data_IF_388694303455
#
_entry.id   IF_388694303455
#
_cell.length_a   1.000
_cell.length_b   1.000
_cell.length_c   1.000
_cell.angle_alpha   90.00
_cell.angle_beta   90.00
_cell.angle_gamma   90.00
#
_symmetry.space_group_name_H-M   'P 1'
#
loop_
_entity.id
_entity.type
_entity.pdbx_description
1 polymer ?
#
# COMPACT_ATOMS: atom_id res chain seq x y z
N UNK A 1 24.14 7.92 9.16
CA UNK A 1 23.58 7.40 9.94
C UNK A 1 22.46 5.70 10.30
N UNK A 2 21.83 5.77 9.47
CA UNK A 2 20.51 4.72 8.91
C UNK A 2 22.01 2.99 8.93
N UNK A 3 22.95 3.32 8.02
CA UNK A 3 23.75 2.22 7.99
C UNK A 3 24.81 1.94 9.28
N UNK A 4 25.32 3.04 9.75
CA UNK A 4 25.62 2.98 11.42
C UNK A 4 24.90 1.85 12.12
N UNK A 5 23.11 2.10 12.06
CA UNK A 5 22.51 1.64 12.97
C UNK A 5 22.42 0.06 12.45
N UNK A 6 22.30 -0.02 11.03
CA UNK A 6 22.22 -1.51 10.67
C UNK A 6 23.48 -2.14 11.60
N UNK A 7 24.73 -1.42 10.95
CA UNK A 7 25.93 -2.63 11.52
C UNK A 7 25.91 -2.51 13.23
N UNK A 8 25.54 -1.70 14.03
CA UNK A 8 25.47 -2.03 15.58
C UNK A 8 24.76 -3.32 15.56
N UNK A 9 23.13 -2.44 15.68
CA UNK A 9 21.94 -3.67 15.75
C UNK A 9 22.14 -5.06 15.20
N UNK A 10 22.53 -5.16 14.05
CA UNK A 10 22.12 -6.09 12.86
C UNK A 10 21.23 -6.84 13.20
N UNK A 11 19.75 -6.54 12.59
CA UNK A 11 18.80 -6.92 12.76
C UNK A 11 18.75 -7.85 11.38
N UNK A 12 17.64 -9.15 12.13
CA UNK A 12 17.66 -10.38 11.69
C UNK A 12 16.45 -10.06 10.36
N UNK A 13 15.61 -9.15 10.90
CA UNK A 13 14.22 -8.70 10.05
C UNK A 13 14.46 -7.21 9.62
N UNK A 14 14.01 -6.79 8.45
CA UNK A 14 13.82 -5.27 8.72
C UNK A 14 12.57 -5.23 7.39
N UNK A 15 11.53 -4.31 7.66
CA UNK A 15 10.51 -4.14 7.05
C UNK A 15 10.31 -2.70 6.56
N UNK A 16 10.78 -2.47 5.10
CA UNK A 16 10.60 -1.13 4.40
C UNK A 16 9.50 -0.64 4.33
N UNK A 17 8.86 0.34 5.56
CA UNK A 17 7.76 1.26 4.82
C UNK A 17 7.66 2.52 4.13
N UNK A 18 9.25 2.55 4.32
CA UNK A 18 9.64 4.05 4.13
C UNK A 18 9.09 4.23 2.43
N UNK A 19 8.53 5.48 2.10
CA UNK A 19 7.75 5.49 0.83
C UNK A 19 7.49 6.74 0.61
N UNK A 20 7.44 7.72 -0.39
CA UNK A 20 6.46 8.60 -0.90
C UNK A 20 5.23 8.08 -1.81
N UNK A 21 3.97 8.06 -0.92
CA UNK A 21 2.83 7.30 -1.44
C UNK A 21 2.02 8.50 -1.69
N UNK A 22 1.51 9.59 -2.15
CA UNK A 22 0.48 10.38 -2.75
C UNK A 22 0.86 10.42 -4.13
N UNK A 23 0.00 9.70 -5.10
CA UNK A 23 -0.22 9.63 -6.26
C UNK A 23 -0.35 10.79 -7.16
N UNK A 24 -1.22 11.90 -6.51
CA UNK A 24 -1.49 13.54 -7.13
C UNK A 24 -0.25 14.18 -7.05
N UNK A 25 0.45 14.30 -6.24
CA UNK A 25 2.06 15.21 -6.04
C UNK A 25 3.34 14.30 -6.67
N UNK A 26 3.27 12.75 -7.20
CA UNK A 26 4.48 12.29 -8.15
C UNK A 26 4.00 12.20 -9.39
N UNK A 27 2.91 13.45 -9.95
CA UNK A 27 3.04 13.65 -11.35
C UNK A 27 3.78 15.45 -11.28
N UNK A 28 3.85 15.84 -10.12
CA UNK A 28 4.41 17.01 -9.73
C UNK A 28 6.04 17.26 -9.86
N UNK A 29 6.31 16.16 -8.63
CA UNK A 29 7.30 16.33 -8.88
C UNK A 29 8.17 14.46 -8.65
N UNK A 30 8.14 13.70 -10.18
CA UNK A 30 8.53 12.53 -10.22
C UNK A 30 9.91 11.85 -9.10
N UNK A 31 10.74 12.96 -9.66
CA UNK A 31 12.05 12.62 -9.25
C UNK A 31 12.11 11.95 -7.78
N UNK A 32 11.40 12.89 -6.87
CA UNK A 32 11.34 12.79 -5.31
C UNK A 32 10.84 11.76 -5.12
N UNK A 33 9.91 10.80 -6.26
CA UNK A 33 9.32 9.76 -5.77
C UNK A 33 10.50 8.46 -6.25
N UNK A 34 10.78 8.71 -7.17
CA UNK A 34 12.20 8.19 -7.69
C UNK A 34 13.69 7.89 -6.61
N UNK A 35 13.72 8.77 -6.13
CA UNK A 35 14.39 9.04 -5.28
C UNK A 35 14.05 8.34 -3.84
N UNK A 36 13.07 8.40 -3.68
CA UNK A 36 12.58 7.33 -1.94
C UNK A 36 12.40 5.71 -2.26
N UNK A 37 11.38 6.01 -3.28
CA UNK A 37 11.07 4.64 -3.45
C UNK A 37 11.68 3.36 -4.53
N UNK A 38 13.04 4.24 -5.01
CA UNK A 38 13.45 2.95 -6.01
C UNK A 38 15.12 3.99 -5.44
N UNK A 39 15.93 4.46 -5.49
CA UNK A 39 17.24 4.81 -5.40
C UNK A 39 17.74 4.60 -3.75
N UNK A 40 16.71 4.89 -2.79
CA UNK A 40 16.97 5.15 -1.64
C UNK A 40 17.01 3.12 -1.41
N UNK A 41 16.06 2.72 -1.83
CA UNK A 41 15.84 0.84 -1.88
C UNK A 41 17.18 0.46 -2.07
N UNK A 42 17.77 0.93 -3.22
CA UNK A 42 18.79 0.43 -4.16
C UNK A 42 20.20 0.83 -3.14
N UNK A 43 20.36 2.12 -2.60
CA UNK A 43 21.31 2.28 -1.36
C UNK A 43 20.89 1.19 -0.06
N UNK A 44 19.93 0.99 0.01
CA UNK A 44 19.81 0.16 1.84
C UNK A 44 20.20 -1.05 1.10
N UNK A 45 19.86 -2.17 -0.13
CA UNK A 45 19.96 -2.91 -0.33
C UNK A 45 21.31 -3.85 -0.94
N UNK A 46 21.93 -2.58 -1.39
CA UNK A 46 23.09 -2.77 -1.72
C UNK A 46 24.34 -2.72 -0.51
N UNK A 47 23.61 -2.24 0.47
CA UNK A 47 24.67 -2.29 2.07
C UNK A 47 24.24 -3.51 2.53
N UNK A 48 22.81 -4.22 2.55
CA UNK A 48 22.62 -5.23 3.02
C UNK A 48 22.87 -6.85 2.43
N UNK A 49 22.69 -6.63 1.28
CA UNK A 49 22.82 -7.85 0.43
C UNK A 49 24.14 -8.55 0.84
N UNK A 50 25.24 -8.16 1.77
CA UNK A 50 26.33 -9.54 1.98
C UNK A 50 26.55 -9.27 3.49
N UNK A 51 24.98 -8.69 3.72
CA UNK A 51 24.98 -8.78 5.62
C UNK A 51 24.69 -10.19 6.04
N UNK A 52 25.01 -11.41 6.32
CA UNK A 52 25.53 -12.38 7.14
C UNK A 52 23.77 -12.60 8.36
N UNK A 53 23.94 -11.27 9.34
CA UNK A 53 22.43 -11.38 9.75
C UNK A 53 21.26 -11.11 9.52
N UNK A 54 21.01 -10.66 8.15
CA UNK A 54 19.63 -10.47 7.48
C UNK A 54 19.19 -11.81 7.56
N UNK A 55 18.16 -12.04 8.08
CA UNK A 55 17.87 -13.48 7.35
C UNK A 55 16.34 -12.70 6.37
N UNK A 56 15.31 -11.92 6.44
CA UNK A 56 14.07 -11.44 6.05
C UNK A 56 14.11 -9.57 5.96
N UNK A 57 14.33 -9.40 4.70
CA UNK A 57 13.87 -8.27 4.25
C UNK A 57 12.38 -7.99 3.57
N UNK A 58 11.02 -7.40 4.46
CA UNK A 58 10.29 -6.72 3.94
C UNK A 58 9.96 -6.12 2.35
N UNK A 59 9.16 -5.56 1.75
CA UNK A 59 9.09 -4.47 0.93
C UNK A 59 8.07 -4.08 0.77
N UNK A 60 7.55 -3.40 1.28
CA UNK A 60 5.72 -3.47 1.50
C UNK A 60 5.50 -2.42 0.32
N UNK A 61 5.05 -2.85 -1.22
CA UNK A 61 4.94 -2.66 -2.22
C UNK A 61 3.15 -1.64 -2.46
N UNK A 62 2.95 -1.31 -3.83
CA UNK A 62 1.84 -1.30 -3.78
C UNK A 62 0.88 -2.23 -4.80
N UNK A 63 -0.40 -2.62 -5.03
CA UNK A 63 -1.27 -2.58 -6.20
C UNK A 63 -1.15 -2.26 -7.21
N UNK A 64 -0.97 -0.68 -7.12
CA UNK A 64 -0.40 0.28 -8.69
C UNK A 64 0.04 -0.50 -9.22
N UNK A 65 1.33 -1.08 -8.99
CA UNK A 65 2.00 -1.71 -9.98
C UNK A 65 1.36 -2.50 -11.33
N UNK A 66 0.37 -3.25 -11.31
CA UNK A 66 -0.30 -3.89 -11.89
C UNK A 66 -1.43 -2.90 -12.51
N UNK A 67 -1.57 -1.56 -12.56
CA UNK A 67 -2.28 -0.78 -12.89
C UNK A 67 -4.13 -1.39 -12.98
N UNK A 68 -4.83 -0.21 -13.34
CA UNK A 68 -6.22 -0.44 -13.43
C UNK A 68 -6.97 -1.98 -13.96
N UNK A 69 -7.59 -2.74 -13.09
CA UNK A 69 -8.34 -3.95 -13.51
C UNK A 69 -9.57 -3.91 -12.54
N UNK A 70 -10.23 -4.92 -14.01
CA UNK A 70 -11.72 -5.14 -13.22
C UNK A 70 -11.72 -6.69 -12.76
N UNK A 71 -10.53 -7.43 -12.87
CA UNK A 71 -10.64 -8.84 -12.33
C UNK A 71 -9.99 -8.72 -10.90
N UNK A 72 -10.27 -10.12 -10.09
CA UNK A 72 -9.60 -9.91 -8.90
C UNK A 72 -8.22 -10.99 -9.21
N UNK A 73 -7.07 -9.45 -8.89
CA UNK A 73 -5.69 -9.93 -9.59
C UNK A 73 -5.22 -11.12 -8.24
N UNK A 74 -4.58 -12.37 -8.90
CA UNK A 74 -3.56 -13.47 -7.81
C UNK A 74 -2.38 -12.24 -8.31
N UNK A 75 -1.37 -12.56 -7.60
CA UNK A 75 0.28 -12.39 -6.87
C UNK A 75 0.66 -12.74 -8.55
N UNK A 76 1.11 -11.84 -9.33
CA UNK A 76 2.22 -12.49 -10.49
C UNK A 76 2.80 -11.18 -10.66
N UNK A 77 3.90 -11.70 -12.39
CA UNK A 77 4.94 -9.75 -12.13
C UNK A 77 4.22 -9.19 -13.89
N UNK A 78 3.05 -9.48 -13.65
CA UNK A 78 2.70 -9.01 -15.24
C UNK A 78 2.27 -7.41 -15.09
N UNK A 79 2.73 -6.59 -15.01
CA UNK A 79 2.92 -4.64 -14.29
C UNK A 79 2.54 -3.90 -15.67
N UNK A 80 1.89 -3.08 -14.93
CA UNK A 80 1.40 -1.94 -16.26
C UNK A 80 0.64 -0.53 -15.02
N UNK A 81 1.73 -0.12 -14.86
CA UNK A 81 1.72 0.95 -13.51
C UNK A 81 1.30 1.92 -14.32
N UNK A 82 0.01 3.05 -13.97
CA UNK A 82 -0.46 4.09 -14.80
C UNK A 82 -0.42 5.65 -14.34
N UNK A 83 1.18 5.67 -13.00
CA UNK A 83 1.43 6.08 -12.33
C UNK A 83 2.98 6.53 -11.67
N UNK A 84 3.63 7.81 -12.16
CA UNK A 84 5.09 7.64 -11.18
C UNK A 84 5.42 6.98 -10.36
N UNK A 85 4.63 7.09 -9.00
CA UNK A 85 4.29 6.58 -7.63
C UNK A 85 3.95 5.25 -8.34
N UNK A 86 3.26 4.45 -8.76
CA UNK A 86 3.25 3.02 -8.99
C UNK A 86 4.94 2.78 -9.64
N UNK A 87 4.94 3.19 -11.09
CA UNK A 87 6.27 3.16 -11.53
C UNK A 87 7.64 3.06 -10.74
N UNK A 88 8.05 4.03 -10.11
CA UNK A 88 8.77 4.81 -8.87
C UNK A 88 9.06 3.12 -7.85
N UNK A 89 7.74 2.91 -7.28
CA UNK A 89 7.48 1.18 -6.60
C UNK A 89 8.10 0.42 -7.18
N UNK A 90 7.47 -0.13 -8.24
CA UNK A 90 7.95 -1.53 -9.49
C UNK A 90 9.09 -1.13 -9.53
N UNK A 91 9.70 -0.22 -9.85
CA UNK A 91 11.43 0.21 -9.95
C UNK A 91 12.18 -0.42 -9.38
N UNK A 92 11.78 0.06 -7.66
CA UNK A 92 12.57 -0.70 -6.46
C UNK A 92 12.10 -2.14 -6.32
N UNK A 93 10.81 -2.67 -6.49
CA UNK A 93 10.96 -3.92 -6.90
C UNK A 93 11.31 -5.00 -7.55
N UNK A 94 11.92 -4.50 -9.16
CA UNK A 94 12.46 -5.17 -9.86
C UNK A 94 13.49 -4.86 -9.69
N UNK A 95 14.57 -4.24 -8.87
CA UNK A 95 15.45 -4.14 -8.57
C UNK A 95 16.06 -5.50 -7.47
N UNK A 96 14.72 -4.99 -7.00
CA UNK A 96 14.69 -6.56 -5.05
C UNK A 96 14.84 -7.62 -5.90
N UNK A 97 14.07 -7.40 -6.64
CA UNK A 97 13.90 -9.39 -7.98
C UNK A 97 15.22 -9.69 -8.52
N UNK A 98 16.09 -8.56 -9.06
CA UNK A 98 17.39 -9.29 -9.38
C UNK A 98 18.42 -9.48 -8.41
N UNK A 99 18.58 -8.93 -6.69
CA UNK A 99 19.30 -9.09 -6.04
C UNK A 99 18.13 -10.66 -5.26
N UNK A 100 17.46 -11.06 -5.10
CA UNK A 100 16.73 -12.25 -5.11
C UNK A 100 17.63 -13.22 -5.87
N UNK A 101 17.26 -13.38 -7.12
CA UNK A 101 18.20 -14.14 -7.98
C UNK A 101 19.53 -14.25 -8.08
N UNK A 102 20.19 -13.48 -8.32
CA UNK A 102 21.91 -13.06 -8.49
C UNK A 102 21.91 -13.60 -6.80
N UNK A 103 21.63 -13.24 -5.75
CA UNK A 103 22.49 -13.25 -4.60
C UNK A 103 21.40 -13.79 -3.38
N UNK A 104 20.26 -14.56 -3.81
CA UNK A 104 19.30 -15.30 -2.69
C UNK A 104 19.03 -14.21 -2.03
N UNK A 105 18.91 -12.64 -1.66
CA UNK A 105 18.33 -11.77 -1.12
C UNK A 105 17.34 -12.12 -0.47
N UNK A 106 17.07 -11.99 0.93
CA UNK A 106 15.69 -12.99 1.45
C UNK A 106 14.99 -11.72 1.60
N UNK A 107 14.03 -11.80 -0.08
CA UNK A 107 13.32 -10.01 0.49
C UNK A 107 11.84 -11.28 0.07
N UNK A 108 10.73 -10.57 0.23
CA UNK A 108 9.27 -11.24 0.60
C UNK A 108 8.47 -9.62 0.29
N UNK A 109 7.69 -9.59 -1.24
CA UNK A 109 6.75 -8.29 -1.48
C UNK A 109 5.78 -8.59 -0.82
N UNK A 110 4.86 -7.26 -0.35
CA UNK A 110 3.70 -7.52 0.24
C UNK A 110 2.88 -6.55 -0.80
N UNK A 111 1.74 -6.18 -0.86
CA UNK A 111 0.65 -5.30 -1.65
C UNK A 111 -0.83 -5.22 -0.92
N UNK A 112 -0.71 -4.37 -0.42
CA UNK A 112 -1.98 -4.36 0.30
C UNK A 112 -2.82 -3.33 -0.10
N UNK A 113 -4.00 -3.93 -0.11
CA UNK A 113 -5.63 -2.94 -0.74
C UNK A 113 -5.32 -1.56 0.93
N UNK A 114 -6.32 -1.03 0.62
CA UNK A 114 -6.08 0.39 1.44
C UNK A 114 -6.61 0.58 3.06
N UNK A 115 -5.05 0.33 3.28
CA UNK A 115 -4.73 0.38 4.40
C UNK A 115 -5.46 1.29 5.09
N UNK A 116 -6.32 1.18 6.31
CA UNK A 116 -7.01 2.17 6.94
C UNK A 116 -6.64 2.18 8.82
N UNK A 117 -6.94 2.94 9.43
CA UNK A 117 -7.14 2.47 10.80
C UNK A 117 -6.28 4.13 12.14
N UNK A 118 -5.60 3.83 12.84
CA UNK A 118 -5.59 4.89 14.10
C UNK A 118 -4.14 4.97 13.21
N UNK A 119 -3.79 6.48 13.65
CA UNK A 119 -2.22 7.28 13.10
C UNK A 119 -2.36 7.17 11.92
N UNK A 120 -3.49 6.87 11.18
CA UNK A 120 -3.65 7.04 9.43
C UNK A 120 -3.52 8.64 9.09
N UNK A 121 -2.63 9.00 7.97
CA UNK A 121 -2.50 10.51 7.21
C UNK A 121 -3.25 10.82 7.10
N UNK A 122 -3.61 12.10 7.76
CA UNK A 122 -4.58 12.89 7.77
C UNK A 122 -5.20 13.42 6.55
N UNK A 123 -4.35 13.47 5.24
CA UNK A 123 -4.94 13.53 4.01
C UNK A 123 -5.87 12.68 2.96
N UNK A 124 -5.64 10.88 3.73
CA UNK A 124 -6.56 10.24 3.11
C UNK A 124 -7.98 10.24 3.83
N UNK A 125 -8.79 9.38 2.97
CA UNK A 125 -10.38 9.71 2.81
C UNK A 125 -10.89 9.79 3.96
N UNK A 126 -10.40 8.70 5.11
CA UNK A 126 -11.04 8.47 6.51
C UNK A 126 -11.08 9.67 7.05
N UNK A 127 -9.24 9.59 7.77
CA UNK A 127 -9.50 10.96 8.64
C UNK A 127 -9.87 12.12 8.21
N UNK A 128 -9.44 12.54 6.75
CA UNK A 128 -10.05 13.69 6.28
C UNK A 128 -10.97 14.00 6.33
N UNK A 129 -12.05 12.89 6.07
CA UNK A 129 -13.63 13.00 6.04
C UNK A 129 -14.13 13.66 7.33
N UNK A 130 -13.41 12.96 8.70
CA UNK A 130 -13.67 13.28 10.22
C UNK A 130 -13.53 14.66 10.04
N UNK A 131 -12.16 14.86 9.98
CA UNK A 131 -11.71 16.08 10.04
C UNK A 131 -13.15 17.46 9.71
N UNK A 132 -13.03 17.54 7.73
CA UNK A 132 -13.68 18.10 7.61
C UNK A 132 -14.96 18.52 8.07
N UNK A 133 -15.75 17.05 8.12
CA UNK A 133 -16.97 17.22 9.11
C UNK A 133 -17.10 18.30 10.40
N UNK A 134 -16.07 17.74 11.03
CA UNK A 134 -16.14 18.38 12.67
C UNK A 134 -15.42 19.58 12.20
N UNK A 135 -14.88 20.00 11.20
CA UNK A 135 -14.73 21.92 11.06
C UNK A 135 -15.37 22.59 9.75
N UNK A 136 -16.59 21.94 9.99
CA UNK A 136 -17.95 22.51 9.41
C UNK A 136 -17.47 22.44 6.99
N UNK A 137 -16.89 21.98 6.67
CA UNK A 137 -15.93 21.91 5.42
C UNK A 137 -16.53 20.89 4.79
N UNK A 138 -16.90 21.13 3.29
CA UNK A 138 -17.34 19.85 2.57
C UNK A 138 -16.11 19.27 2.03
N UNK A 139 -16.63 18.05 1.32
CA UNK A 139 -15.67 16.94 1.18
C UNK A 139 -16.04 16.75 -0.59
N UNK A 140 -14.47 17.42 -1.34
CA UNK A 140 -14.89 17.27 -2.96
C UNK A 140 -14.83 15.58 -3.05
N UNK A 141 -15.28 14.96 -3.70
CA UNK A 141 -15.45 13.74 -4.46
C UNK A 141 -15.39 13.55 -5.68
N UNK A 142 -14.49 13.66 -6.36
CA UNK A 142 -14.19 13.35 -7.58
C UNK A 142 -13.84 12.37 -8.13
N UNK A 143 -14.60 12.35 -10.06
CA UNK A 143 -15.51 11.03 -10.16
C UNK A 143 -16.46 10.38 -9.50
N UNK A 144 -17.64 11.78 -8.97
CA UNK A 144 -18.70 11.44 -8.04
C UNK A 144 -18.57 10.65 -6.95
N UNK A 145 -17.25 10.71 -6.45
CA UNK A 145 -16.97 9.52 -5.40
C UNK A 145 -16.66 7.94 -5.94
N UNK A 146 -17.10 7.50 -7.43
CA UNK A 146 -17.18 5.99 -7.94
C UNK A 146 -16.36 5.20 -7.63
N UNK A 147 -15.20 5.97 -7.89
CA UNK A 147 -13.95 4.97 -7.45
C UNK A 147 -14.24 3.52 -6.53
N UNK A 148 -13.93 2.60 -6.93
CA UNK A 148 -13.74 1.16 -5.96
C UNK A 148 -12.67 1.18 -5.50
N UNK A 149 -12.84 1.18 -4.17
CA UNK A 149 -11.43 0.25 -2.94
C UNK A 149 -12.28 -0.69 -2.24
N UNK A 150 -11.21 -1.79 -2.17
CA UNK A 150 -11.14 -2.32 -0.62
C UNK A 150 -9.88 -1.65 0.25
N UNK A 151 -10.92 -1.84 1.12
CA UNK A 151 -10.03 -1.52 2.89
C UNK A 151 -9.57 -2.89 3.73
N UNK A 152 -8.81 -2.66 4.04
CA UNK A 152 -7.94 -3.48 4.86
C UNK A 152 -7.50 -2.76 6.44
N UNK A 153 -8.11 -3.38 7.54
CA UNK A 153 -7.74 -2.49 8.95
C UNK A 153 -5.58 -2.95 8.86
N UNK A 154 -4.88 -1.78 9.74
CA UNK A 154 -3.81 -1.81 9.76
C UNK A 154 -3.55 -2.91 10.78
N UNK A 155 -4.16 -3.38 11.82
CA UNK A 155 -3.95 -4.79 12.57
C UNK A 155 -3.83 -5.52 12.01
N UNK A 156 -4.76 -5.92 10.82
CA UNK A 156 -5.15 -7.27 10.08
C UNK A 156 -3.20 -6.88 8.90
N UNK A 157 -2.90 -5.85 8.35
CA UNK A 157 -1.83 -5.30 7.12
C UNK A 157 -0.57 -6.15 8.49
N UNK A 158 -0.52 -5.64 9.20
CA UNK A 158 0.68 -5.80 10.48
C UNK A 158 1.05 -7.35 10.98
N UNK A 159 -0.36 -7.83 11.99
CA UNK A 159 -0.34 -9.15 11.69
C UNK A 159 0.26 -10.01 10.82
N UNK A 160 -0.31 -9.70 9.56
CA UNK A 160 0.09 -10.53 8.31
C UNK A 160 1.39 -10.43 8.12
N UNK A 161 1.90 -9.02 8.12
CA UNK A 161 3.32 -8.82 8.10
C UNK A 161 4.26 -9.65 9.02
N UNK A 162 4.08 -9.66 10.14
CA UNK A 162 4.86 -10.31 11.57
C UNK A 162 4.61 -11.96 10.98
N UNK A 163 3.67 -12.25 10.83
CA UNK A 163 3.19 -14.10 9.88
C UNK A 163 4.18 -14.04 8.86
N UNK A 164 4.47 -13.52 7.79
CA UNK A 164 5.56 -13.29 6.78
C UNK A 164 7.13 -13.40 7.51
N UNK A 165 7.63 -12.47 8.04
CA UNK A 165 8.74 -12.38 8.57
C UNK A 165 9.14 -13.84 8.72
N UNK A 166 8.07 -14.42 10.16
CA UNK A 166 8.14 -15.77 10.28
C UNK A 166 8.14 -17.08 9.44
N UNK A 167 6.92 -17.08 8.57
CA UNK A 167 7.08 -18.25 7.74
C UNK A 167 6.53 -17.96 6.30
N UNK A 168 6.91 -16.82 5.73
CA UNK A 168 6.83 -16.24 4.03
C UNK A 168 7.73 -16.62 2.91
N UNK A 169 7.59 -17.22 2.15
CA UNK A 169 8.99 -17.91 1.24
C UNK A 169 9.57 -16.48 0.53
N UNK A 170 10.87 -16.38 0.46
CA UNK A 170 11.73 -15.48 0.32
C UNK A 170 11.63 -15.63 -1.84
N UNK A 171 11.43 -14.48 -2.30
CA UNK A 171 11.13 -13.83 -3.56
C UNK A 171 9.79 -14.00 -3.59
N UNK A 172 9.21 -14.16 -3.12
CA UNK A 172 7.16 -14.27 -3.05
C UNK A 172 6.65 -13.21 -2.85
N UNK A 173 5.30 -12.83 -3.96
CA UNK A 173 4.87 -11.70 -3.54
C UNK A 173 3.23 -12.34 -2.99
N UNK A 174 2.68 -11.54 -1.69
CA UNK A 174 1.56 -11.74 -1.19
C UNK A 174 1.01 -10.74 -1.17
N UNK A 175 -0.45 -10.91 -1.36
CA UNK A 175 -1.43 -9.77 -1.23
C UNK A 175 -1.74 -9.85 0.05
N UNK A 176 -2.27 -8.36 0.89
CA UNK A 176 -3.13 -7.97 2.04
C UNK A 176 -3.98 -7.69 2.00
N UNK A 177 -5.30 -8.12 1.54
CA UNK A 177 -6.70 -7.95 0.96
C UNK A 177 -7.91 -8.54 2.06
N UNK A 178 -9.03 -7.77 2.30
CA UNK A 178 -9.84 -8.33 2.78
C UNK A 178 -10.64 -9.00 1.56
N UNK A 179 -11.72 -9.77 2.46
CA UNK A 179 -12.53 -10.92 1.71
C UNK A 179 -13.85 -9.85 1.00
N UNK A 180 -14.11 -9.75 -0.74
CA UNK A 180 -14.82 -9.13 -0.97
C UNK A 180 -15.68 -8.21 -1.20
N UNK A 181 -14.66 -7.15 -0.34
CA UNK A 181 -15.52 -5.88 0.36
C UNK A 181 -15.33 -4.68 -0.24
N UNK A 182 -15.55 -4.75 -1.70
CA UNK A 182 -14.55 -3.40 -2.65
C UNK A 182 -16.16 -2.29 -2.70
N UNK A 183 -15.92 -0.98 -2.16
CA UNK A 183 -16.58 -0.30 -1.71
C UNK A 183 -16.25 1.10 -2.33
N UNK A 184 -17.63 1.56 -3.20
CA UNK A 184 -17.28 3.24 -3.45
C UNK A 184 -16.97 3.93 -2.52
N UNK A 185 -16.12 4.67 -3.03
CA UNK A 185 -15.09 6.42 -2.03
C UNK A 185 -16.54 6.70 -1.48
N UNK A 186 -17.68 6.89 -1.93
CA UNK A 186 -19.13 8.23 -1.36
C UNK A 186 -19.65 7.07 -0.30
N UNK A 187 -19.47 5.89 -0.70
CA UNK A 187 -20.16 4.80 0.28
C UNK A 187 -19.24 4.80 1.41
N UNK A 188 -17.77 4.76 1.97
CA UNK A 188 -17.27 5.13 2.77
C UNK A 188 -17.97 6.12 3.51
N UNK A 189 -17.63 7.76 2.19
CA UNK A 189 -18.20 9.13 3.07
C UNK A 189 -19.51 8.79 3.91
N UNK A 190 -20.53 8.51 3.09
CA UNK A 190 -21.89 8.48 3.28
C UNK A 190 -21.97 7.85 4.96
N UNK A 191 -20.96 6.48 5.12
CA UNK A 191 -21.05 5.75 6.45
C UNK A 191 -20.08 6.85 8.05
N UNK A 192 -19.65 7.27 7.09
CA UNK A 192 -18.75 8.53 8.39
C UNK A 192 -19.81 9.26 8.66
N UNK A 193 -20.38 10.17 7.78
CA UNK A 193 -21.47 10.75 7.84
C UNK A 193 -22.27 10.22 8.72
N UNK A 194 -22.90 9.42 8.23
CA UNK A 194 -24.06 8.84 9.44
C UNK A 194 -23.40 8.32 10.66
N UNK A 195 -22.31 7.79 11.17
CA UNK A 195 -21.65 7.76 12.87
C UNK A 195 -21.72 9.22 13.02
N UNK A 196 -21.27 9.94 12.17
CA UNK A 196 -21.18 11.35 12.97
C UNK A 196 -22.02 12.30 12.93
N UNK A 197 -23.48 11.35 12.44
CA UNK A 197 -25.00 12.35 12.78
C UNK A 197 -24.88 13.57 11.71
N UNK A 198 -23.97 13.48 10.93
CA UNK A 198 -24.05 14.61 9.27
C UNK A 198 -24.84 13.81 8.15
N UNK A 199 -25.55 14.70 7.44
CA UNK A 199 -26.02 14.34 5.99
C UNK A 199 -24.87 14.62 4.89
N UNK A 200 -25.21 13.42 4.38
CA UNK A 200 -23.96 12.99 3.43
C UNK A 200 -24.13 14.36 1.99
N UNK A 201 -25.82 14.86 2.15
CA UNK A 201 -25.58 15.87 0.91
C UNK A 201 -25.28 17.31 0.89
N UNK A 202 -24.85 17.54 2.41
CA UNK A 202 -24.83 19.06 2.77
C UNK A 202 -23.25 19.18 3.07
N UNK A 203 -23.17 17.79 3.00
CA UNK A 203 -21.40 17.58 3.63
C UNK A 203 -20.81 17.37 2.76
N UNK A 204 -20.48 17.14 1.17
CA UNK A 204 -20.24 16.48 0.15
C UNK A 204 -20.31 17.63 -1.42
N UNK A 205 -18.96 18.11 -1.96
CA UNK A 205 -19.33 18.21 -3.34
C UNK A 205 -19.01 17.18 -4.30
N UNK A 206 -19.98 16.66 -5.18
CA UNK A 206 -19.94 15.47 -6.05
C UNK A 206 -19.16 16.55 -7.65
N UNK A 207 -17.79 16.15 -7.73
CA UNK A 207 -16.70 16.73 -8.83
C UNK A 207 -16.82 15.82 -10.10
N UNK A 208 -17.56 16.16 -11.22
CA UNK A 208 -17.36 15.06 -12.42
C UNK A 208 -16.16 14.92 -12.77
N UNK A 209 -15.01 15.88 -12.69
CA UNK A 209 -13.46 15.44 -13.29
C UNK A 209 -12.62 14.71 -12.52
N UNK A 210 -12.24 13.43 -12.44
CA UNK A 210 -11.12 12.56 -12.07
C UNK A 210 -9.67 12.56 -13.09
N UNK A 211 -8.82 12.59 -11.71
CA UNK A 211 -7.45 13.01 -12.16
C UNK A 211 -6.97 12.23 -12.29
N UNK A 212 -7.13 10.60 -12.98
CA UNK A 212 -6.16 10.36 -13.38
C UNK A 212 -5.50 8.74 -12.42
N UNK A 213 -7.04 8.84 -11.29
CA UNK A 213 -6.53 7.59 -10.68
C UNK A 213 -7.48 6.03 -11.04
N UNK A 214 -6.55 5.03 -11.05
CA UNK A 214 -7.52 4.03 -11.45
C UNK A 214 -8.94 3.96 -10.89
N UNK A 215 -10.27 3.40 -11.69
CA UNK A 215 -11.16 3.14 -11.30
C UNK A 215 -11.45 2.30 -10.26
N UNK A 216 -10.70 1.46 -10.37
CA UNK A 216 -10.94 0.02 -9.59
C UNK A 216 -9.69 -0.87 -9.35
N UNK A 217 -9.22 -1.77 -8.57
CA UNK A 217 -8.27 -3.01 -8.73
C UNK A 217 -8.88 -3.44 -7.66
N UNK A 218 -9.15 -4.74 -7.57
CA UNK A 218 -8.77 -6.06 -6.57
C UNK A 218 -7.71 -7.37 -6.53
N UNK A 219 -7.73 -7.36 -5.47
CA UNK A 219 -6.66 -8.45 -5.21
C UNK A 219 -7.05 -9.61 -4.32
N UNK A 220 -6.95 -11.02 -4.97
CA UNK A 220 -6.53 -11.88 -4.28
C UNK A 220 -5.67 -12.41 -3.54
N UNK A 221 -6.57 -12.75 -2.08
CA UNK A 221 -5.31 -12.81 -0.89
C UNK A 221 -5.44 -14.44 -0.62
N UNK A 222 -5.74 -14.96 -1.27
CA UNK A 222 -5.58 -16.82 -1.61
C UNK A 222 -4.54 -16.97 -0.90
N UNK A 223 -3.77 -16.64 -1.28
CA UNK A 223 -2.65 -17.35 -1.00
C UNK A 223 -2.29 -17.00 0.37
N UNK A 224 -1.84 -15.73 1.06
CA UNK A 224 -1.80 -15.52 2.31
C UNK A 224 -2.71 -16.13 3.65
N UNK A 225 -3.64 -15.74 3.19
CA UNK A 225 -4.84 -17.24 3.67
C UNK A 225 -4.79 -18.53 4.02
N UNK A 226 -4.54 -18.85 2.86
CA UNK A 226 -4.59 -20.34 2.93
C UNK A 226 -2.73 -20.86 3.56
N UNK A 227 -1.82 -19.96 3.60
CA UNK A 227 -0.81 -19.77 4.11
C UNK A 227 -0.55 -20.24 5.80
N UNK A 228 -1.46 -18.93 6.07
CA UNK A 228 -1.38 -18.61 7.91
C UNK A 228 -2.81 -19.38 8.13
N UNK A 229 -4.06 -19.99 7.56
CA UNK A 229 -5.07 -20.03 8.21
C UNK A 229 -5.56 -18.48 8.26
N UNK A 230 -5.42 -17.15 7.77
CA UNK A 230 -5.91 -16.35 8.18
C UNK A 230 -7.41 -15.76 7.79
N UNK A 231 -8.09 -15.23 8.75
CA UNK A 231 -9.19 -14.15 8.17
C UNK A 231 -9.52 -12.87 8.91
N UNK A 232 -9.98 -12.34 8.46
CA UNK A 232 -10.14 -11.07 8.75
C UNK A 232 -10.66 -10.60 9.75
N UNK A 233 -9.86 -9.66 10.85
CA UNK A 233 -10.51 -9.59 12.26
C UNK A 233 -11.05 -8.55 12.32
N UNK A 234 -11.05 -7.58 11.58
CA UNK A 234 -11.95 -5.61 11.73
C UNK A 234 -12.16 -5.79 10.10
N UNK A 235 -13.52 -5.68 9.90
CA UNK A 235 -14.30 -5.28 9.00
C UNK A 235 -14.68 -4.09 8.92
#
# INVERSE_FOLDING_TARGET
>A
KLFLLFDDFKPDAVINYAAQGEVRNSWKWPVEWYNTNCISVVKITEFLKDKNYLKRYISVSTPEVYGATKLNLSESHSYYPSTPYAASKLAGDLHLFTLFKKYNFPVIFTRAANVYGIHQQLYRIIPRTIIYLKSGRKIDLHGEGRSKRAFIHIRDVSYLTMKLILGGVNGEIYHLAPDDNIVEIRNVVDLICKLLNYKFENSTNLIKKNFGQDSQYSLDASKVKNLFNWKQSIS
#
